data_IF_350696149641
#
_entry.id   IF_350696149641
#
_cell.length_a   1.000
_cell.length_b   1.000
_cell.length_c   1.000
_cell.angle_alpha   90.00
_cell.angle_beta   90.00
_cell.angle_gamma   90.00
#
_symmetry.space_group_name_H-M   'P 1'
#
loop_
_entity.id
_entity.type
_entity.pdbx_description
1 polymer ?
#
# COMPACT_ATOMS: atom_id res chain seq x y z
N UNK A 1 -0.10 55.59 74.27
CA UNK A 1 -0.03 54.04 73.56
C UNK A 1 -0.23 53.46 72.12
N UNK A 2 1.09 53.51 71.09
CA UNK A 2 0.24 53.03 70.21
C UNK A 2 -0.30 51.83 69.46
N UNK A 3 -1.40 52.30 68.99
CA UNK A 3 -2.38 50.54 69.24
C UNK A 3 -1.94 50.05 67.76
N UNK A 4 -2.02 48.60 68.02
CA UNK A 4 -1.44 47.57 67.33
C UNK A 4 -1.34 47.95 65.56
N UNK A 5 -2.74 48.34 65.05
CA UNK A 5 -2.56 48.69 63.53
C UNK A 5 -2.08 49.83 63.52
N UNK A 6 -1.16 50.38 64.33
CA UNK A 6 -0.15 51.75 63.71
C UNK A 6 0.80 51.56 63.52
N UNK A 7 1.36 49.93 64.69
CA UNK A 7 2.66 49.41 64.21
C UNK A 7 2.44 48.67 62.91
N UNK A 8 1.57 47.78 62.81
CA UNK A 8 1.22 47.09 61.44
C UNK A 8 1.29 48.32 60.17
N UNK A 9 0.43 49.35 60.09
CA UNK A 9 0.45 50.47 59.20
C UNK A 9 0.99 52.26 59.35
N UNK A 10 2.10 52.11 59.73
CA UNK A 10 2.69 53.37 60.32
C UNK A 10 2.31 54.83 59.11
N UNK A 11 1.87 54.49 58.21
CA UNK A 11 1.22 55.36 57.32
C UNK A 11 -0.12 56.41 58.07
N UNK A 12 -0.57 55.22 59.03
CA UNK A 12 -1.79 55.79 59.32
C UNK A 12 -1.79 56.57 60.63
N UNK A 13 -0.46 56.78 60.72
CA UNK A 13 0.20 57.96 61.85
C UNK A 13 -0.26 59.28 61.54
N UNK A 14 -0.02 59.15 60.62
CA UNK A 14 0.13 61.12 59.96
C UNK A 14 -1.57 61.82 59.86
N UNK A 15 -2.56 60.78 59.84
CA UNK A 15 -4.07 61.54 59.49
C UNK A 15 -4.63 61.50 60.86
N UNK A 16 -5.66 62.39 60.87
CA UNK A 16 -6.58 62.72 62.78
C UNK A 16 -7.38 61.70 62.82
N UNK A 17 -7.36 61.55 64.26
CA UNK A 17 -8.47 60.30 64.67
C UNK A 17 -9.16 60.62 64.57
N UNK A 18 -10.23 61.86 64.18
CA UNK A 18 -11.24 62.14 63.84
C UNK A 18 -11.54 61.63 62.49
N UNK A 19 -10.54 61.53 61.72
CA UNK A 19 -10.81 61.69 60.36
C UNK A 19 -10.83 60.02 60.25
N UNK A 20 -9.81 58.96 60.72
CA UNK A 20 -9.88 57.73 60.94
C UNK A 20 -11.20 56.89 61.54
N UNK A 21 -11.92 57.84 61.93
CA UNK A 21 -13.78 57.02 62.93
C UNK A 21 -14.42 57.72 61.61
N UNK A 22 -14.64 58.74 60.90
CA UNK A 22 -15.31 58.89 59.98
C UNK A 22 -15.40 58.32 58.62
N UNK A 23 -13.98 58.08 58.41
CA UNK A 23 -13.41 56.75 57.97
C UNK A 23 -14.19 55.15 57.97
N UNK A 24 -14.09 55.23 59.42
CA UNK A 24 -14.19 53.57 59.78
C UNK A 24 -15.98 53.46 59.79
N UNK A 25 -17.01 55.03 59.85
CA UNK A 25 -18.42 54.85 59.96
C UNK A 25 -18.71 54.85 58.75
N UNK A 26 -18.37 54.88 57.36
CA UNK A 26 -18.88 55.32 56.61
C UNK A 26 -17.44 53.96 55.19
N UNK A 27 -18.31 53.09 54.99
CA UNK A 27 -17.71 52.08 53.67
C UNK A 27 -17.11 52.55 52.19
N UNK A 28 -18.01 53.33 52.25
CA UNK A 28 -18.12 54.02 50.85
C UNK A 28 -16.55 54.80 50.46
N UNK A 29 -16.70 55.53 51.77
CA UNK A 29 -15.35 56.84 52.59
C UNK A 29 -14.05 55.47 52.39
N UNK A 30 -13.92 54.74 53.18
CA UNK A 30 -12.86 53.55 53.12
C UNK A 30 -12.42 52.73 51.96
N UNK A 31 -13.40 52.84 50.99
CA UNK A 31 -12.98 52.00 49.91
C UNK A 31 -12.23 53.29 49.33
N UNK A 32 -13.01 54.73 48.91
CA UNK A 32 -12.07 55.68 48.11
C UNK A 32 -10.82 56.04 48.92
N UNK A 33 -10.74 55.84 50.16
CA UNK A 33 -9.30 56.19 50.61
C UNK A 33 -8.83 54.58 50.69
N UNK A 34 -9.26 53.75 49.93
CA UNK A 34 -8.06 52.58 49.61
C UNK A 34 -7.44 52.31 48.06
N UNK A 35 -8.40 53.66 47.36
CA UNK A 35 -8.18 53.83 45.91
C UNK A 35 -6.83 55.26 46.12
N UNK A 36 -7.25 55.81 46.64
CA UNK A 36 -6.13 56.68 46.82
C UNK A 36 -4.85 56.04 47.27
N UNK A 37 -4.56 55.38 48.32
CA UNK A 37 -3.48 54.93 48.15
C UNK A 37 -2.39 54.12 47.30
N UNK A 38 -1.13 54.85 46.81
CA UNK A 38 -0.29 54.97 45.99
C UNK A 38 0.26 53.12 45.52
N UNK A 39 0.01 52.65 46.99
CA UNK A 39 0.44 50.67 46.73
C UNK A 39 -0.35 50.43 45.67
N UNK A 40 -1.79 51.00 45.91
CA UNK A 40 -3.22 50.35 45.61
C UNK A 40 -2.97 50.77 44.02
N UNK A 41 -2.85 52.10 43.74
CA UNK A 41 -2.73 52.74 42.38
C UNK A 41 -1.72 51.65 41.59
N UNK A 42 -0.75 51.70 42.03
CA UNK A 42 0.49 51.08 41.25
C UNK A 42 -0.35 49.18 41.21
N UNK A 43 -0.46 48.99 42.20
CA UNK A 43 -1.32 47.94 42.14
C UNK A 43 -2.18 47.65 40.70
N UNK A 44 -3.12 48.35 40.79
CA UNK A 44 -4.38 48.89 39.79
C UNK A 44 -3.82 48.73 38.35
N UNK A 45 -2.32 49.70 38.52
CA UNK A 45 -2.20 49.87 36.76
C UNK A 45 -1.20 48.70 36.20
N UNK A 46 -0.58 48.03 37.81
CA UNK A 46 0.15 46.85 36.92
C UNK A 46 -0.76 45.37 36.35
N UNK A 47 -2.09 45.62 37.03
CA UNK A 47 -3.08 44.79 36.57
C UNK A 47 -3.28 44.95 35.37
N UNK A 48 -4.12 46.40 35.28
CA UNK A 48 -4.09 47.08 34.00
C UNK A 48 -3.32 46.52 32.52
N UNK A 49 -2.08 47.22 32.97
CA UNK A 49 -0.93 46.67 31.68
C UNK A 49 -1.23 45.28 31.60
N UNK A 50 -0.98 44.24 32.74
CA UNK A 50 -1.21 42.99 32.63
C UNK A 50 -2.17 42.26 31.80
N UNK A 51 -3.51 42.74 32.08
CA UNK A 51 -4.88 42.69 31.25
C UNK A 51 -4.53 43.11 29.79
N UNK A 52 -4.08 44.28 29.79
CA UNK A 52 -3.88 44.79 27.79
C UNK A 52 -3.08 43.59 27.10
N UNK A 53 -1.58 43.10 28.09
CA UNK A 53 -0.62 42.65 27.73
C UNK A 53 -1.36 40.94 26.94
N UNK A 54 -2.47 40.86 28.08
CA UNK A 54 -2.74 39.35 27.91
C UNK A 54 -3.87 39.50 26.48
N UNK A 55 -4.69 40.59 26.53
CA UNK A 55 -5.33 40.64 25.27
C UNK A 55 -5.25 40.66 24.09
N UNK A 56 -3.46 41.40 23.87
CA UNK A 56 -2.64 41.68 23.15
C UNK A 56 -2.21 40.16 22.60
N UNK A 57 -2.17 39.47 23.41
CA UNK A 57 -1.49 38.17 23.08
C UNK A 57 -2.57 37.35 22.47
N UNK A 58 -3.96 37.07 23.42
CA UNK A 58 -5.01 36.53 22.53
C UNK A 58 -5.69 36.91 21.51
N UNK A 59 -5.64 38.42 20.77
CA UNK A 59 -5.63 38.54 19.57
C UNK A 59 -4.71 38.02 18.72
N UNK A 60 -3.53 38.38 18.76
CA UNK A 60 -2.31 37.76 18.09
C UNK A 60 -2.49 36.14 17.66
N UNK A 61 -2.89 34.94 18.75
CA UNK A 61 -2.71 34.07 18.93
C UNK A 61 -4.31 33.41 18.16
N UNK A 62 -5.37 34.06 18.18
CA UNK A 62 -6.84 33.94 17.48
C UNK A 62 -6.60 34.92 16.11
N UNK A 63 -5.68 35.37 15.77
CA UNK A 63 -5.17 35.88 14.09
C UNK A 63 -4.54 34.56 13.49
N UNK A 64 -3.64 34.24 14.10
CA UNK A 64 -2.70 32.90 13.77
C UNK A 64 -3.77 31.78 13.62
N UNK A 65 -4.62 31.20 14.52
CA UNK A 65 -5.25 29.98 14.61
C UNK A 65 -5.77 29.57 13.01
N UNK A 66 -6.43 30.75 12.38
CA UNK A 66 -7.17 30.06 10.95
C UNK A 66 -6.34 29.45 9.87
N UNK A 67 -4.70 30.20 10.05
CA UNK A 67 -3.46 30.04 9.18
C UNK A 67 -3.03 28.55 9.59
N UNK A 68 -2.65 28.52 10.84
CA UNK A 68 -2.53 26.90 11.40
C UNK A 68 -3.13 25.97 11.34
N UNK A 69 -4.63 26.19 11.10
CA UNK A 69 -5.99 24.96 11.07
C UNK A 69 -5.53 24.77 9.68
N UNK A 70 -5.52 25.85 8.51
CA UNK A 70 -5.44 25.60 6.97
C UNK A 70 -4.30 24.60 7.10
N UNK A 71 -2.92 24.73 7.36
CA UNK A 71 -1.66 24.92 7.27
C UNK A 71 -1.59 23.28 8.05
N UNK A 72 -2.51 22.66 9.10
CA UNK A 72 -2.53 21.43 9.68
C UNK A 72 -3.38 20.24 8.71
N UNK A 73 -4.53 21.06 8.09
CA UNK A 73 -5.07 20.47 7.17
C UNK A 73 -4.86 19.89 6.09
N UNK A 74 -3.98 21.15 5.47
CA UNK A 74 -3.24 20.95 4.23
C UNK A 74 -1.93 19.70 4.46
N UNK A 75 -2.01 19.65 5.55
CA UNK A 75 -0.77 19.05 5.86
C UNK A 75 -0.91 17.48 5.89
N UNK A 76 -1.96 17.26 6.96
CA UNK A 76 -2.99 16.05 7.20
C UNK A 76 -3.83 15.53 5.73
N UNK A 77 -4.05 16.28 4.39
CA UNK A 77 -4.12 15.74 3.33
C UNK A 77 -2.70 15.69 2.37
N UNK A 78 -1.83 16.62 2.67
CA UNK A 78 -0.48 15.61 2.04
C UNK A 78 -0.26 14.51 2.48
N UNK A 79 -0.37 13.79 3.12
CA UNK A 79 0.07 13.00 4.25
C UNK A 79 -0.94 11.46 3.70
N UNK A 80 -1.97 11.82 3.69
CA UNK A 80 -2.83 10.96 3.57
C UNK A 80 -2.73 10.60 2.08
N UNK A 81 -2.26 11.28 0.79
CA UNK A 81 -2.35 11.22 -0.94
C UNK A 81 -0.94 10.61 -0.49
N UNK A 82 0.41 11.18 0.32
CA UNK A 82 1.36 9.66 0.32
C UNK A 82 0.99 8.58 0.49
N UNK A 83 0.69 8.15 2.01
CA UNK A 83 -0.36 7.11 2.08
C UNK A 83 -0.87 5.97 0.73
N UNK A 84 -2.02 6.76 0.40
CA UNK A 84 -2.23 6.44 -0.41
C UNK A 84 -1.41 5.45 -1.89
N UNK A 85 -0.11 6.67 -2.17
CA UNK A 85 0.47 6.02 -3.35
C UNK A 85 1.35 5.13 -2.52
N UNK A 86 1.87 5.46 -1.62
CA UNK A 86 2.60 3.99 -0.78
C UNK A 86 1.50 2.63 -0.53
N UNK A 87 0.63 2.76 -0.87
CA UNK A 87 -0.18 1.74 -0.78
C UNK A 87 -0.45 0.87 -2.13
N UNK A 88 -0.53 2.14 -3.18
CA UNK A 88 -0.54 1.58 -4.52
C UNK A 88 0.95 1.23 -4.99
N UNK A 89 1.78 1.87 -4.60
CA UNK A 89 3.46 1.08 -4.83
C UNK A 89 3.35 -0.13 -4.41
N UNK A 90 3.21 -0.74 -3.09
CA UNK A 90 2.81 -1.57 -2.61
C UNK A 90 2.19 -2.87 -3.71
N UNK A 91 1.48 -2.66 -4.09
CA UNK A 91 0.26 -3.07 -5.38
C UNK A 91 1.14 -3.53 -6.42
N UNK A 92 1.82 -2.54 -7.43
CA UNK A 92 2.61 -2.95 -8.27
C UNK A 92 3.70 -3.27 -8.22
N UNK A 93 4.28 -3.19 -6.76
CA UNK A 93 5.69 -4.02 -6.58
C UNK A 93 5.74 -5.40 -6.47
N UNK A 94 4.51 -5.81 -5.99
CA UNK A 94 3.36 -7.25 -6.51
C UNK A 94 2.88 -7.87 -7.41
N UNK A 95 2.64 -7.04 -8.42
CA UNK A 95 1.90 -7.30 -9.69
C UNK A 95 3.77 -7.27 -10.65
N UNK A 96 4.77 -6.65 -10.31
CA UNK A 96 5.94 -6.57 -10.97
C UNK A 96 6.65 -7.89 -10.37
N UNK A 97 6.41 -8.16 -9.32
CA UNK A 97 7.29 -9.74 -8.82
C UNK A 97 6.48 -10.77 -9.23
N UNK A 98 5.25 -10.77 -9.05
CA UNK A 98 4.47 -11.86 -10.06
C UNK A 98 5.32 -11.93 -11.30
N UNK A 99 4.78 -10.85 -12.20
CA UNK A 99 5.63 -10.92 -13.22
C UNK A 99 7.10 -11.48 -13.92
N UNK A 100 7.81 -10.58 -13.24
CA UNK A 100 9.41 -11.12 -13.10
C UNK A 100 9.35 -12.91 -12.71
N UNK A 101 8.83 -13.26 -11.94
CA UNK A 101 8.80 -14.59 -11.26
C UNK A 101 8.06 -15.25 -12.27
N UNK A 102 7.07 -14.88 -13.24
CA UNK A 102 7.25 -15.74 -14.35
C UNK A 102 7.84 -15.62 -15.57
N UNK A 103 8.82 -14.46 -15.94
CA UNK A 103 9.65 -14.20 -16.73
C UNK A 103 11.31 -14.62 -16.77
N UNK A 104 11.48 -14.93 -15.39
CA UNK A 104 12.62 -15.51 -14.51
C UNK A 104 12.79 -16.33 -15.57
N UNK A 105 14.57 -16.54 -15.79
CA UNK A 105 15.29 -17.30 -16.68
C UNK A 105 15.00 -18.88 -15.86
N UNK A 106 14.95 -18.93 -14.46
CA UNK A 106 15.01 -19.85 -14.13
C UNK A 106 13.49 -20.25 -14.28
N UNK A 107 12.62 -19.92 -14.22
CA UNK A 107 11.09 -20.18 -14.48
C UNK A 107 10.63 -21.10 -15.53
N UNK A 108 10.98 -19.83 -17.11
CA UNK A 108 11.05 -20.29 -18.27
C UNK A 108 12.32 -21.49 -18.44
N UNK A 109 12.93 -21.84 -17.74
CA UNK A 109 13.55 -22.64 -17.92
C UNK A 109 12.86 -24.25 -17.64
N UNK A 110 12.42 -23.91 -16.19
CA UNK A 110 11.58 -25.48 -15.49
C UNK A 110 10.56 -25.17 -16.91
N UNK A 111 10.07 -24.30 -17.02
CA UNK A 111 8.55 -24.40 -18.52
C UNK A 111 9.15 -25.17 -19.31
N UNK A 112 10.09 -24.81 -20.04
CA UNK A 112 10.92 -25.17 -21.16
C UNK A 112 10.92 -27.16 -20.90
N UNK A 113 11.36 -27.68 -19.85
CA UNK A 113 11.64 -28.39 -19.40
C UNK A 113 10.09 -29.61 -19.40
N UNK A 114 8.70 -28.83 -19.07
CA UNK A 114 7.72 -29.63 -18.84
C UNK A 114 6.89 -29.44 -19.91
N UNK A 115 7.24 -28.64 -20.89
CA UNK A 115 6.57 -28.70 -22.54
C UNK A 115 7.83 -29.56 -22.98
N UNK A 116 8.89 -29.86 -22.65
CA UNK A 116 9.64 -31.05 -23.11
C UNK A 116 8.55 -32.54 -23.02
N UNK A 117 8.56 -32.69 -21.41
CA UNK A 117 8.01 -34.49 -21.26
C UNK A 117 6.82 -33.92 -21.60
N UNK A 118 5.72 -32.99 -21.80
CA UNK A 118 4.60 -33.08 -22.49
C UNK A 118 4.66 -33.38 -23.70
N UNK A 119 5.43 -32.95 -24.57
CA UNK A 119 5.63 -33.33 -26.02
C UNK A 119 6.09 -34.69 -26.10
N UNK A 120 6.91 -35.55 -25.51
CA UNK A 120 7.18 -36.77 -25.50
C UNK A 120 6.07 -37.86 -25.36
N UNK A 121 5.10 -37.59 -24.23
CA UNK A 121 4.11 -37.84 -23.56
C UNK A 121 2.92 -37.93 -24.76
N UNK A 122 2.93 -36.48 -25.00
CA UNK A 122 1.99 -36.55 -26.71
C UNK A 122 2.35 -37.29 -27.67
N UNK A 123 4.23 -37.84 -28.21
CA UNK A 123 4.23 -38.40 -29.30
C UNK A 123 4.32 -39.87 -29.12
N UNK A 124 4.35 -40.19 -27.70
CA UNK A 124 4.25 -42.20 -27.28
C UNK A 124 2.81 -41.93 -27.43
N UNK A 125 1.91 -40.87 -26.98
CA UNK A 125 0.08 -40.99 -27.08
C UNK A 125 -0.13 -41.44 -28.52
N UNK A 126 0.68 -40.99 -29.58
CA UNK A 126 0.56 -40.75 -31.73
C UNK A 126 0.87 -42.14 -31.87
N UNK A 127 1.59 -42.51 -31.31
CA UNK A 127 2.55 -44.28 -30.97
C UNK A 127 1.51 -45.16 -30.99
N UNK A 128 0.95 -45.29 -29.58
CA UNK A 128 -0.26 -45.93 -28.67
C UNK A 128 -1.29 -46.01 -29.75
N UNK A 129 -2.09 -45.01 -29.90
CA UNK A 129 -3.07 -44.68 -30.71
C UNK A 129 -2.40 -45.20 -32.49
N UNK A 130 -1.67 -45.36 -32.72
CA UNK A 130 -1.39 -45.58 -34.42
C UNK A 130 -1.01 -47.55 -33.77
N UNK A 131 -0.43 -47.68 -33.00
CA UNK A 131 -0.43 -49.52 -32.90
C UNK A 131 -2.08 -49.88 -32.41
N UNK A 132 -2.32 -49.61 -31.51
CA UNK A 132 -4.14 -49.73 -31.36
C UNK A 132 -4.95 -49.65 -32.48
N UNK A 133 -4.79 -48.54 -33.25
CA UNK A 133 -5.69 -48.64 -34.37
C UNK A 133 -5.59 -49.57 -35.58
N UNK A 134 -3.56 -50.19 -35.80
CA UNK A 134 -3.21 -50.92 -36.53
C UNK A 134 -3.25 -51.93 -35.81
N UNK A 135 -3.37 -53.07 -34.76
CA UNK A 135 -3.48 -54.09 -34.54
C UNK A 135 -5.34 -54.37 -34.24
N UNK A 136 -6.42 -53.49 -34.51
CA UNK A 136 -7.83 -53.82 -34.41
C UNK A 136 -8.04 -54.58 -36.02
N UNK A 137 -7.30 -54.61 -36.77
CA UNK A 137 -7.39 -55.71 -37.78
C UNK A 137 -7.71 -57.15 -37.16
N UNK A 138 -7.21 -57.77 -36.13
CA UNK A 138 -7.16 -59.41 -35.79
C UNK A 138 -7.56 -59.24 -34.22
N UNK A 139 -8.62 -59.41 -34.31
CA UNK A 139 -9.26 -59.59 -32.97
C UNK A 139 -10.58 -58.93 -32.03
N UNK A 140 -11.67 -60.04 -33.22
CA UNK A 140 -12.95 -59.90 -32.37
C UNK A 140 -13.75 -58.58 -31.93
N UNK A 141 -15.38 -58.88 -32.76
CA UNK A 141 -16.53 -58.54 -32.52
C UNK A 141 -17.45 -57.30 -32.74
N UNK A 142 -17.97 -58.15 -33.01
CA UNK A 142 -19.29 -57.45 -33.90
C UNK A 142 -19.81 -56.22 -34.24
N UNK A 143 -20.31 -55.34 -35.68
CA UNK A 143 -21.67 -55.31 -36.26
C UNK A 143 -21.88 -55.35 -37.28
N UNK A 144 -22.26 -55.82 -37.73
CA UNK A 144 -23.23 -56.62 -39.02
C UNK A 144 -23.24 -54.83 -40.08
N UNK A 145 -23.11 -54.67 -41.38
CA UNK A 145 -23.86 -54.29 -42.49
C UNK A 145 -22.91 -54.46 -43.99
N UNK A 146 -24.03 -54.93 -44.63
CA UNK A 146 -23.62 -55.19 -46.15
C UNK A 146 -23.16 -54.22 -46.70
N UNK A 147 -22.05 -54.55 -47.36
CA UNK A 147 -21.84 -53.94 -48.54
C UNK A 147 -20.01 -54.37 -48.73
N UNK A 148 -20.05 -54.74 -50.17
CA UNK A 148 -18.65 -55.37 -50.31
C UNK A 148 -17.69 -53.81 -50.81
N UNK A 149 -16.41 -53.97 -50.55
CA UNK A 149 -15.63 -53.10 -50.71
C UNK A 149 -14.38 -53.67 -51.76
N UNK A 150 -14.41 -52.87 -52.77
CA UNK A 150 -13.43 -53.24 -53.89
C UNK A 150 -12.54 -53.47 -53.42
N UNK A 151 -11.72 -54.82 -53.68
CA UNK A 151 -10.15 -55.09 -53.51
C UNK A 151 -9.58 -54.08 -53.95
N UNK A 152 -8.72 -52.94 -52.77
CA UNK A 152 -7.98 -52.19 -52.86
C UNK A 152 -8.56 -50.68 -52.45
N UNK A 153 -9.87 -50.69 -51.74
CA UNK A 153 -10.03 -49.14 -51.02
C UNK A 153 -10.16 -49.30 -49.27
N UNK A 154 -9.39 -50.99 -48.96
CA UNK A 154 -9.16 -50.89 -47.39
C UNK A 154 -7.49 -50.45 -47.36
N UNK A 155 -6.65 -50.91 -48.65
CA UNK A 155 -5.53 -50.68 -48.83
C UNK A 155 -5.40 -49.11 -48.77
N UNK A 156 -6.04 -49.01 -49.50
CA UNK A 156 -6.02 -47.27 -49.31
C UNK A 156 -6.33 -46.49 -48.27
N UNK A 157 -6.85 -46.87 -47.48
CA UNK A 157 -7.49 -45.95 -46.24
C UNK A 157 -6.47 -46.45 -45.45
N UNK A 158 -6.13 -47.91 -45.45
CA UNK A 158 -4.71 -47.89 -44.14
C UNK A 158 -3.49 -47.17 -44.91
N UNK A 159 -3.28 -46.87 -45.83
CA UNK A 159 -1.63 -45.90 -46.30
C UNK A 159 -2.19 -44.90 -45.96
N UNK A 160 -3.57 -44.06 -46.19
CA UNK A 160 -3.67 -42.60 -45.84
C UNK A 160 -3.74 -42.38 -44.05
N UNK A 161 -4.43 -43.71 -43.36
CA UNK A 161 -4.03 -43.35 -41.83
C UNK A 161 -2.32 -43.59 -41.73
N UNK A 162 -1.77 -44.25 -42.10
CA UNK A 162 -0.25 -44.67 -42.25
C UNK A 162 0.71 -43.41 -42.46
N UNK A 163 0.24 -42.62 -43.54
CA UNK A 163 1.14 -40.88 -44.10
C UNK A 163 0.72 -40.13 -43.07
N UNK A 164 -0.67 -40.44 -42.43
CA UNK A 164 -1.36 -38.95 -41.52
C UNK A 164 -0.30 -39.39 -39.91
N UNK A 165 -0.41 -40.18 -39.66
CA UNK A 165 0.55 -41.02 -38.96
C UNK A 165 2.00 -40.45 -38.80
N UNK A 166 2.37 -40.44 -39.75
CA UNK A 166 3.87 -40.30 -40.65
C UNK A 166 4.37 -39.04 -40.22
N UNK A 167 3.77 -38.17 -40.89
CA UNK A 167 2.94 -36.65 -40.81
C UNK A 167 3.00 -36.25 -39.46
N UNK A 168 2.03 -36.53 -38.59
CA UNK A 168 1.98 -35.80 -36.97
C UNK A 168 3.05 -36.77 -36.47
N UNK A 169 3.14 -37.54 -35.87
CA UNK A 169 4.75 -38.12 -35.00
C UNK A 169 5.92 -37.65 -35.99
N UNK A 170 6.30 -37.60 -37.06
CA UNK A 170 7.65 -36.73 -37.32
C UNK A 170 7.35 -35.14 -36.81
N UNK A 171 5.50 -34.84 -37.11
CA UNK A 171 5.77 -33.12 -36.61
C UNK A 171 6.57 -33.13 -35.43
N UNK A 172 5.67 -34.12 -34.30
CA UNK A 172 6.00 -34.14 -32.50
C UNK A 172 7.19 -34.13 -32.56
N UNK A 173 7.78 -35.12 -32.78
CA UNK A 173 9.55 -35.37 -32.75
C UNK A 173 10.31 -34.21 -33.16
N UNK A 174 10.25 -33.65 -34.27
CA UNK A 174 11.01 -32.30 -34.55
C UNK A 174 10.48 -31.20 -33.37
N UNK A 175 9.42 -31.25 -32.80
CA UNK A 175 9.67 -30.29 -32.07
C UNK A 175 10.15 -30.76 -30.59
N UNK A 176 10.03 -31.91 -30.66
CA UNK A 176 10.60 -32.21 -29.26
C UNK A 176 12.06 -32.08 -29.24
N UNK A 177 12.66 -32.82 -30.38
CA UNK A 177 14.07 -32.90 -30.61
C UNK A 177 15.01 -31.18 -30.62
N UNK A 178 14.52 -29.89 -31.11
CA UNK A 178 14.07 -28.76 -31.05
C UNK A 178 14.25 -28.25 -29.72
N UNK A 179 12.71 -28.78 -28.84
CA UNK A 179 13.12 -28.43 -27.81
C UNK A 179 14.39 -29.20 -26.98
N UNK A 180 14.50 -30.22 -26.55
CA UNK A 180 15.88 -31.01 -26.07
C UNK A 180 16.95 -30.07 -26.86
N UNK A 181 17.56 -29.95 -27.30
CA UNK A 181 18.42 -29.11 -27.82
C UNK A 181 18.81 -27.97 -27.41
N UNK A 182 17.90 -27.26 -27.55
CA UNK A 182 17.57 -25.54 -26.54
C UNK A 182 17.49 -25.97 -25.04
N UNK A 183 16.99 -27.18 -23.94
CA UNK A 183 16.95 -27.38 -22.68
C UNK A 183 18.26 -27.39 -22.53
N UNK A 184 18.80 -28.06 -23.44
CA UNK A 184 20.54 -28.90 -23.35
C UNK A 184 21.43 -27.73 -23.24
N UNK A 185 21.35 -26.66 -24.06
CA UNK A 185 21.90 -25.42 -24.36
C UNK A 185 22.03 -24.52 -23.02
N UNK A 186 20.71 -24.68 -23.02
CA UNK A 186 20.67 -23.36 -21.91
C UNK A 186 21.30 -24.03 -20.12
N UNK A 187 20.93 -25.45 -20.00
CA UNK A 187 21.52 -26.24 -19.19
C UNK A 187 22.68 -25.92 -19.01
N UNK A 188 24.00 -25.85 -20.44
CA UNK A 188 24.94 -25.85 -20.08
C UNK A 188 25.49 -24.46 -20.08
N UNK A 189 24.40 -23.12 -19.74
CA UNK A 189 24.30 -21.97 -19.86
C UNK A 189 25.29 -21.41 -21.37
N UNK A 190 24.62 -21.91 -22.41
CA UNK A 190 25.07 -21.40 -23.62
C UNK A 190 23.96 -20.39 -24.23
N UNK A 191 22.86 -20.21 -23.18
CA UNK A 191 21.82 -19.11 -23.83
C UNK A 191 22.54 -18.16 -22.53
N UNK A 192 22.42 -16.43 -23.65
CA UNK A 192 22.49 -15.73 -22.88
C UNK A 192 21.34 -14.63 -23.14
N UNK A 193 20.79 -14.11 -22.02
CA UNK A 193 19.90 -12.87 -21.87
C UNK A 193 20.64 -11.48 -22.46
N UNK A 194 19.82 -10.70 -23.05
CA UNK A 194 20.64 -9.59 -23.10
C UNK A 194 19.93 -8.83 -22.53
N UNK A 195 20.85 -7.83 -21.72
CA UNK A 195 20.43 -6.97 -20.65
C UNK A 195 19.87 -5.48 -21.80
N UNK A 196 18.75 -5.24 -21.87
CA UNK A 196 18.57 -4.13 -22.79
C UNK A 196 17.56 -3.06 -21.49
#
# INVERSE_FOLDING_TARGET
MATSLLQQFPSLASYPPSFLKDLLSSPDLTEAFLFSLPEVQELAAEVERLGHENDNLARNNLAMRDELIALRDATAQSYTHAEQLKKHWAEIEKSQANLYQRQRPSFLHLRLRHSLTAQDDASEKIATTFIEGGNGGNGSGTASRVDSPAPGAEEKVRDHALDDFITEFKAARKTYHKRAIWAERWSRGEVAWRDD
#
